data_IF_686999526300
#
_entry.id   IF_686999526300
#
_cell.length_a   1.000
_cell.length_b   1.000
_cell.length_c   1.000
_cell.angle_alpha   90.00
_cell.angle_beta   90.00
_cell.angle_gamma   90.00
#
_symmetry.space_group_name_H-M   'P 1'
#
loop_
_entity.id
_entity.type
_entity.pdbx_description
1 polymer ?
#
# COMPACT_ATOMS: atom_id res chain seq x y z
N UNK A 1 -38.60 -6.47 69.07
CA UNK A 1 -36.81 -7.07 69.20
C UNK A 1 -36.26 -6.47 67.55
N UNK A 2 -34.72 -6.20 67.24
CA UNK A 2 -34.42 -5.82 66.13
C UNK A 2 -33.73 -7.34 65.98
N UNK A 3 -33.86 -7.67 64.38
CA UNK A 3 -33.09 -8.86 63.66
C UNK A 3 -33.04 -7.80 62.07
N UNK A 4 -31.72 -7.48 61.50
CA UNK A 4 -31.21 -8.39 61.05
C UNK A 4 -31.79 -8.76 59.60
N UNK A 5 -31.06 -8.36 58.66
CA UNK A 5 -30.07 -7.94 57.89
C UNK A 5 -30.13 -7.04 56.54
N UNK A 6 -29.26 -7.17 55.57
CA UNK A 6 -28.12 -6.52 55.67
C UNK A 6 -27.10 -5.05 54.79
N UNK A 7 -25.85 -5.06 54.70
CA UNK A 7 -25.29 -4.20 53.36
C UNK A 7 -25.64 -5.22 52.19
N UNK A 8 -25.85 -4.53 50.98
CA UNK A 8 -25.48 -5.10 49.55
C UNK A 8 -24.77 -4.08 48.93
N UNK A 9 -23.65 -3.31 48.74
CA UNK A 9 -22.95 -2.65 48.08
C UNK A 9 -22.90 -3.25 46.66
N UNK A 10 -23.86 -2.61 45.46
CA UNK A 10 -24.01 -3.49 44.61
C UNK A 10 -22.41 -2.86 43.93
N UNK A 11 -22.03 -3.82 43.43
CA UNK A 11 -20.40 -3.79 42.92
C UNK A 11 -20.65 -3.18 41.90
N UNK A 12 -19.69 -2.20 41.37
CA UNK A 12 -19.31 -1.26 40.19
C UNK A 12 -18.25 -2.30 39.14
N UNK A 13 -19.03 -3.41 38.51
CA UNK A 13 -18.58 -4.32 37.53
C UNK A 13 -18.66 -4.23 36.65
N UNK A 14 -19.53 -3.26 35.86
CA UNK A 14 -19.50 -2.83 33.97
C UNK A 14 -17.95 -3.22 33.84
N UNK A 15 -17.70 -3.76 33.30
CA UNK A 15 -16.14 -4.07 32.14
C UNK A 15 -16.10 -3.14 31.39
N UNK A 16 -15.37 -2.46 31.51
CA UNK A 16 -14.70 -1.66 30.21
C UNK A 16 -14.44 -2.65 29.05
N UNK A 17 -15.17 -2.81 28.01
CA UNK A 17 -14.71 -3.75 26.86
C UNK A 17 -13.77 -2.74 25.81
N UNK A 18 -12.34 -3.08 26.27
CA UNK A 18 -11.34 -2.06 25.47
C UNK A 18 -11.87 -2.66 24.36
N UNK A 19 -12.15 -2.07 22.99
CA UNK A 19 -12.36 -2.48 21.77
C UNK A 19 -11.40 -2.17 21.50
N UNK A 20 -10.19 -2.86 21.37
CA UNK A 20 -8.63 -2.19 20.94
C UNK A 20 -8.59 -2.21 18.94
N UNK A 21 -9.81 -1.70 18.50
CA UNK A 21 -9.45 -1.96 16.97
C UNK A 21 -7.95 -1.42 16.38
N UNK A 22 -7.62 -2.42 15.89
CA UNK A 22 -6.13 -2.36 15.67
C UNK A 22 -6.62 -2.70 13.92
N UNK A 23 -6.22 -0.67 13.16
CA UNK A 23 -6.44 -0.95 12.65
C UNK A 23 -4.81 -0.96 11.51
N UNK A 24 -5.16 -2.54 10.88
CA UNK A 24 -3.66 -3.23 10.08
C UNK A 24 -4.07 -2.59 8.53
N UNK A 25 -3.18 -1.86 8.76
CA UNK A 25 -2.37 -0.72 7.06
C UNK A 25 -2.28 -1.57 5.99
N UNK A 26 -1.72 -1.08 5.17
CA UNK A 26 -2.00 -2.08 4.05
C UNK A 26 -0.50 -2.89 3.81
N UNK A 27 -0.83 -4.12 2.97
CA UNK A 27 0.19 -5.13 3.54
C UNK A 27 1.91 -4.20 2.03
N UNK A 28 3.46 -4.98 3.10
CA UNK A 28 3.98 -3.78 2.90
C UNK A 28 4.50 -4.42 1.09
N UNK A 29 4.29 -3.72 -0.13
CA UNK A 29 5.11 -3.82 -1.50
C UNK A 29 6.75 -3.89 -1.22
N UNK A 30 6.95 -4.57 -1.71
CA UNK A 30 8.88 -4.95 -1.89
C UNK A 30 8.98 -4.08 -3.62
N UNK A 31 9.99 -2.98 -2.92
CA UNK A 31 9.74 -1.68 -4.27
C UNK A 31 11.55 -2.71 -4.88
N UNK A 32 11.39 -2.45 -5.71
CA UNK A 32 12.45 -3.07 -7.21
C UNK A 32 12.63 -2.07 -8.28
N UNK A 33 13.60 -2.39 -8.86
CA UNK A 33 14.25 -1.19 -10.01
C UNK A 33 14.41 -2.59 -11.31
N UNK A 34 13.86 -2.28 -12.31
CA UNK A 34 12.95 -3.68 -13.30
C UNK A 34 13.37 -2.70 -14.65
N UNK A 35 14.55 -2.88 -15.25
CA UNK A 35 14.61 -2.19 -16.89
C UNK A 35 14.81 -0.30 -16.46
N UNK A 36 14.77 0.35 -15.12
CA UNK A 36 15.23 1.58 -15.40
C UNK A 36 13.70 1.67 -14.47
N UNK A 37 12.67 1.42 -14.21
CA UNK A 37 11.67 1.77 -13.69
C UNK A 37 11.13 1.06 -12.68
N UNK A 38 10.78 2.03 -11.55
CA UNK A 38 9.76 1.07 -10.36
C UNK A 38 9.14 -0.12 -10.84
N UNK A 39 9.11 -1.17 -9.66
CA UNK A 39 8.73 -2.10 -9.82
C UNK A 39 7.81 -2.33 -8.41
N UNK A 40 6.95 -3.21 -8.39
CA UNK A 40 6.15 -3.59 -6.75
C UNK A 40 5.97 -4.92 -6.60
N UNK A 41 6.81 -5.09 -6.28
CA UNK A 41 6.60 -7.00 -5.65
C UNK A 41 5.54 -7.13 -4.78
N UNK A 42 4.88 -8.05 -5.15
CA UNK A 42 4.67 -9.06 -3.69
C UNK A 42 5.64 -9.36 -2.67
N UNK A 43 5.20 -9.54 -1.32
CA UNK A 43 6.42 -9.93 -0.29
C UNK A 43 6.52 -11.45 -0.81
N UNK A 44 7.59 -11.58 -0.51
CA UNK A 44 8.09 -12.88 -0.74
C UNK A 44 7.69 -14.43 0.59
N UNK A 45 7.08 -13.46 1.82
CA UNK A 45 6.61 -14.39 2.71
C UNK A 45 6.39 -13.14 3.55
N UNK A 46 4.78 -13.06 3.87
CA UNK A 46 4.04 -12.31 4.67
C UNK A 46 2.88 -13.15 5.05
N UNK A 47 2.28 -12.63 6.98
CA UNK A 47 1.58 -13.43 7.71
C UNK A 47 0.06 -13.16 7.06
N UNK A 48 -0.19 -12.14 6.61
CA UNK A 48 -1.26 -11.42 6.18
C UNK A 48 -2.32 -11.13 5.08
N UNK A 49 -1.38 -11.76 4.17
CA UNK A 49 -1.55 -11.42 2.34
C UNK A 49 -1.98 -13.10 1.97
N UNK A 50 -2.96 -13.12 1.25
CA UNK A 50 -3.22 -13.96 0.24
C UNK A 50 -2.24 -14.47 -1.21
N UNK A 51 -2.16 -15.54 -0.91
CA UNK A 51 -1.04 -15.68 -2.42
C UNK A 51 -1.76 -17.23 -3.64
N UNK A 52 -1.98 -17.17 -4.71
CA UNK A 52 -1.52 -15.51 -5.49
C UNK A 52 -2.90 -14.54 -4.82
N UNK A 53 -2.56 -13.19 -5.21
CA UNK A 53 -3.84 -12.03 -5.03
C UNK A 53 -4.49 -12.05 -6.38
N UNK A 54 -5.84 -11.94 -6.51
CA UNK A 54 -6.36 -11.21 -8.20
C UNK A 54 -5.93 -9.85 -8.11
N UNK A 55 -5.38 -9.18 -9.62
CA UNK A 55 -5.06 -8.00 -9.37
C UNK A 55 -6.69 -7.52 -9.34
N UNK A 56 -6.94 -6.66 -9.00
CA UNK A 56 -8.52 -5.85 -9.26
C UNK A 56 -8.22 -3.93 -9.62
N UNK A 57 -6.82 -3.41 -8.93
CA UNK A 57 -6.46 -1.94 -9.22
C UNK A 57 -5.01 -2.24 -9.54
N UNK A 58 -4.35 -1.29 -10.31
CA UNK A 58 -3.56 -0.57 -9.76
C UNK A 58 -3.14 1.06 -9.59
N UNK A 59 -2.70 1.88 -8.99
CA UNK A 59 -2.40 2.91 -8.73
C UNK A 59 -0.78 3.81 -8.21
N UNK A 60 -0.39 4.20 -8.85
CA UNK A 60 0.62 5.28 -8.63
C UNK A 60 0.43 6.75 -8.69
N UNK A 61 0.47 7.19 -7.10
CA UNK A 61 0.18 8.35 -6.92
C UNK A 61 1.24 9.37 -6.59
N UNK A 62 1.39 10.69 -6.16
CA UNK A 62 2.09 11.27 -5.55
C UNK A 62 1.23 12.75 -4.56
N UNK A 63 1.73 12.92 -3.38
CA UNK A 63 1.05 13.87 -2.41
C UNK A 63 1.80 15.25 -2.64
N UNK A 64 1.10 16.12 -3.22
CA UNK A 64 2.17 17.93 -3.20
C UNK A 64 2.41 18.76 -2.42
N UNK A 65 1.76 18.06 -0.96
CA UNK A 65 2.15 18.74 -0.22
C UNK A 65 0.66 18.67 0.74
N UNK A 66 0.76 18.99 2.56
CA UNK A 66 -0.38 18.17 3.04
C UNK A 66 -1.96 17.89 3.07
N UNK A 67 -2.26 19.33 2.22
CA UNK A 67 -3.52 19.49 2.26
C UNK A 67 -4.01 19.69 0.85
N UNK A 68 -2.62 19.37 -0.36
CA UNK A 68 -3.30 19.46 -1.56
C UNK A 68 -3.58 18.07 -1.94
N UNK A 69 -4.24 17.94 -3.34
CA UNK A 69 -4.95 16.90 -3.92
C UNK A 69 -3.72 15.48 -4.23
N UNK A 70 -4.37 14.44 -3.98
CA UNK A 70 -3.16 13.27 -4.48
C UNK A 70 -3.75 13.03 -6.00
N UNK A 71 -1.87 13.82 -6.95
CA UNK A 71 -1.55 13.18 -8.34
C UNK A 71 -1.51 11.96 -8.66
N UNK A 72 -2.42 11.78 -9.89
CA UNK A 72 -2.72 9.98 -10.25
C UNK A 72 -1.48 9.97 -11.40
N UNK A 73 -0.31 9.75 -11.56
CA UNK A 73 0.84 9.06 -12.66
C UNK A 73 0.63 8.32 -13.12
N UNK A 74 -0.14 6.96 -12.68
CA UNK A 74 -0.76 5.97 -13.69
C UNK A 74 -1.69 5.13 -12.58
N UNK A 75 -2.61 4.33 -13.63
CA UNK A 75 -3.78 3.97 -12.58
C UNK A 75 -3.78 3.18 -14.10
N UNK A 76 -4.42 1.67 -13.62
CA UNK A 76 -5.26 0.81 -14.54
C UNK A 76 -6.64 0.28 -13.23
N UNK A 77 -7.25 -0.58 -13.92
CA UNK A 77 -8.14 -1.61 -13.06
C UNK A 77 -8.82 -2.33 -14.39
N UNK A 78 -8.98 -3.54 -13.43
CA UNK A 78 -8.68 -4.86 -14.37
C UNK A 78 -10.83 -5.13 -14.22
N UNK A 79 -11.45 -4.93 -15.29
CA UNK A 79 -13.49 -4.98 -14.52
C UNK A 79 -13.58 -6.39 -14.52
N UNK A 80 -14.32 -6.38 -13.84
CA UNK A 80 -15.19 -8.18 -13.57
C UNK A 80 -15.59 -9.19 -14.56
N UNK A 81 -16.04 -8.25 -15.28
CA UNK A 81 -16.10 -9.19 -16.83
C UNK A 81 -14.87 -9.58 -17.56
N UNK A 82 -13.49 -8.93 -17.25
CA UNK A 82 -12.42 -9.32 -17.90
C UNK A 82 -12.13 -10.77 -17.16
N UNK A 83 -10.96 -11.20 -17.96
CA UNK A 83 -10.30 -12.33 -17.36
C UNK A 83 -9.44 -12.65 -16.10
N UNK A 84 -9.24 -12.89 -14.81
CA UNK A 84 -9.05 -12.30 -13.61
C UNK A 84 -7.58 -12.88 -14.31
N UNK A 85 -6.50 -11.34 -13.73
CA UNK A 85 -5.32 -11.76 -13.82
C UNK A 85 -4.89 -11.95 -12.30
N UNK A 86 -3.49 -12.61 -12.16
CA UNK A 86 -3.18 -13.04 -10.72
C UNK A 86 -1.65 -12.64 -10.49
N UNK A 87 -1.27 -12.18 -9.23
CA UNK A 87 0.18 -12.01 -9.13
C UNK A 87 0.46 -12.58 -7.64
N UNK A 88 1.84 -13.54 -8.05
CA UNK A 88 2.04 -14.58 -6.43
C UNK A 88 2.83 -13.81 -6.16
N UNK A 89 3.33 -14.59 -5.06
CA UNK A 89 4.30 -14.08 -3.87
C UNK A 89 6.04 -13.52 -4.52
N UNK A 90 6.40 -13.18 -4.35
CA UNK A 90 8.03 -12.25 -4.82
C UNK A 90 7.71 -11.92 -6.72
N UNK A 91 6.54 -12.30 -7.44
CA UNK A 91 6.55 -11.31 -8.76
C UNK A 91 6.19 -10.13 -8.76
N UNK A 92 5.82 -9.59 -9.49
CA UNK A 92 6.25 -8.06 -9.87
C UNK A 92 5.71 -7.40 -11.01
N UNK A 93 4.78 -6.04 -10.53
CA UNK A 93 4.27 -5.11 -11.80
C UNK A 93 5.01 -4.06 -11.74
N UNK A 94 5.55 -3.97 -13.05
CA UNK A 94 6.86 -2.83 -13.36
C UNK A 94 5.61 -1.31 -13.92
N UNK A 95 6.20 -0.64 -13.38
CA UNK A 95 5.22 1.29 -13.51
C UNK A 95 4.94 1.00 -15.38
N UNK A 96 3.85 1.42 -15.48
CA UNK A 96 3.38 1.41 -17.05
C UNK A 96 3.16 -0.11 -18.11
N UNK A 97 3.12 -0.86 -16.82
CA UNK A 97 3.43 -2.22 -17.77
C UNK A 97 1.53 -2.78 -17.71
N UNK A 98 1.39 -3.14 -19.26
CA UNK A 98 0.14 -3.60 -19.71
C UNK A 98 -0.22 -4.91 -18.78
N UNK A 99 -1.55 -4.96 -17.98
CA UNK A 99 -2.11 -5.58 -18.01
C UNK A 99 -3.12 -6.53 -18.45
N UNK A 100 -2.77 -7.51 -18.94
CA UNK A 100 -4.41 -8.16 -19.93
C UNK A 100 -5.93 -7.63 -19.60
N UNK A 101 -6.60 -7.25 -20.13
CA UNK A 101 -8.07 -6.89 -19.74
C UNK A 101 -8.35 -5.52 -18.90
N UNK A 102 -6.95 -5.17 -18.49
CA UNK A 102 -7.23 -4.01 -17.92
C UNK A 102 -7.58 -2.47 -18.60
N UNK A 103 -8.33 -1.51 -18.32
CA UNK A 103 -8.61 -0.36 -18.60
C UNK A 103 -8.03 0.01 -17.92
N UNK A 104 -6.55 1.48 -19.13
CA UNK A 104 -6.05 2.27 -18.18
C UNK A 104 -6.87 3.43 -17.91
N UNK A 105 -7.03 3.69 -17.07
CA UNK A 105 -7.53 5.49 -16.10
C UNK A 105 -6.70 6.09 -16.00
N UNK A 106 -5.46 5.91 -15.84
CA UNK A 106 -4.31 7.37 -16.07
C UNK A 106 -3.41 6.33 -17.20
N UNK A 107 -2.72 6.98 -17.83
CA UNK A 107 -1.14 6.37 -18.78
C UNK A 107 -0.38 6.77 -17.66
N UNK A 108 0.75 6.27 -17.75
CA UNK A 108 2.23 6.44 -16.95
C UNK A 108 2.65 7.87 -17.59
N UNK A 109 2.68 8.53 -16.35
CA UNK A 109 3.54 9.85 -17.06
C UNK A 109 4.93 9.37 -16.15
N UNK A 110 5.88 10.85 -17.13
CA UNK A 110 7.52 10.72 -16.25
C UNK A 110 7.15 10.88 -15.04
N UNK A 111 8.14 10.36 -14.17
CA UNK A 111 8.06 11.07 -12.69
C UNK A 111 9.19 11.52 -12.49
N UNK A 112 9.37 12.29 -11.56
CA UNK A 112 9.67 13.69 -11.02
C UNK A 112 10.84 13.19 -10.06
N UNK A 113 11.93 14.14 -10.74
CA UNK A 113 13.40 13.67 -9.70
C UNK A 113 13.11 14.01 -8.37
N UNK A 114 14.15 13.44 -7.46
CA UNK A 114 13.92 13.91 -6.30
C UNK A 114 12.73 14.01 -5.92
N UNK A 115 11.55 13.19 -6.17
CA UNK A 115 9.97 12.95 -5.44
C UNK A 115 9.64 11.74 -5.03
N UNK A 116 8.89 11.72 -3.72
CA UNK A 116 8.02 10.37 -3.51
C UNK A 116 6.82 10.49 -4.31
N UNK A 117 6.72 8.62 -4.49
CA UNK A 117 5.49 8.26 -4.82
C UNK A 117 5.11 7.12 -4.11
N UNK A 118 3.52 6.90 -3.92
CA UNK A 118 3.31 5.43 -3.11
C UNK A 118 2.75 4.95 -4.61
N UNK A 119 2.68 3.41 -4.58
CA UNK A 119 2.09 2.80 -5.53
C UNK A 119 1.30 1.25 -4.48
N UNK A 120 0.44 1.24 -5.32
CA UNK A 120 -0.57 -0.02 -4.51
C UNK A 120 -1.33 -0.25 -5.26
N UNK A 121 -1.60 -1.99 -5.01
CA UNK A 121 -2.22 -2.89 -5.89
C UNK A 121 -3.56 -3.49 -4.89
N UNK A 122 -4.79 -3.32 -5.48
CA UNK A 122 -5.74 -3.06 -5.32
C UNK A 122 -6.29 -4.55 -5.27
N UNK A 123 -6.69 -5.79 -4.41
CA UNK A 123 -7.29 -7.19 -4.84
C UNK A 123 -8.47 -7.08 -5.01
N UNK A 124 -8.27 -8.08 -6.18
CA UNK A 124 -9.98 -8.58 -6.35
C UNK A 124 -10.33 -9.55 -5.32
N UNK A 125 -12.00 -9.87 -5.76
CA UNK A 125 -12.85 -11.19 -4.77
C UNK A 125 -13.02 -10.76 -3.49
N UNK A 126 -12.96 -11.44 -2.10
CA UNK A 126 -13.80 -11.15 -0.90
C UNK A 126 -12.88 -10.66 -0.61
N UNK A 127 -12.64 -8.82 -0.20
CA UNK A 127 -11.80 -8.42 0.48
C UNK A 127 -10.92 -8.60 1.23
N UNK A 128 -9.77 -8.63 -0.05
CA UNK A 128 -8.23 -8.29 0.91
C UNK A 128 -7.87 -7.01 1.20
N UNK A 129 -6.66 -6.78 1.92
CA UNK A 129 -6.01 -5.65 2.04
C UNK A 129 -5.61 -5.09 1.24
N UNK A 130 -5.28 -3.97 0.96
CA UNK A 130 -4.79 -3.21 -0.22
C UNK A 130 -3.43 -3.68 0.42
N UNK A 131 -2.38 -4.16 -1.26
CA UNK A 131 -0.84 -3.25 -0.87
C UNK A 131 -0.48 -2.49 -1.18
N UNK A 132 0.60 -1.66 -0.48
CA UNK A 132 1.08 -0.23 -0.98
C UNK A 132 2.61 -0.83 -0.41
N UNK A 133 3.11 0.63 -1.24
CA UNK A 133 4.81 0.88 -0.82
C UNK A 133 4.92 2.60 -1.46
N UNK A 134 5.98 2.95 -0.69
CA UNK A 134 6.41 4.40 -1.17
C UNK A 134 7.80 3.91 -1.91
N UNK A 135 7.98 4.96 -2.73
CA UNK A 135 9.66 5.17 -3.73
C UNK A 135 9.52 6.64 -3.85
N UNK A 136 11.35 6.75 -4.05
CA UNK A 136 11.43 8.30 -4.64
C UNK A 136 12.07 7.58 -5.90
N UNK A 137 12.37 8.55 -6.80
CA UNK A 137 13.11 8.45 -7.99
C UNK A 137 14.42 9.39 -7.77
N UNK A 138 15.45 9.12 -7.77
CA UNK A 138 16.66 9.50 -7.26
C UNK A 138 17.59 9.81 -8.71
N UNK A 139 18.50 10.70 -9.15
CA UNK A 139 19.05 10.78 -10.29
C UNK A 139 20.55 10.35 -9.78
N UNK A 140 21.54 9.65 -10.46
CA UNK A 140 22.30 9.15 -10.48
C UNK A 140 23.39 10.30 -11.01
N UNK A 141 24.81 10.13 -10.51
CA UNK A 141 25.79 11.09 -11.50
C UNK A 141 25.97 10.77 -12.91
N UNK A 142 26.19 9.82 -12.85
CA UNK A 142 26.64 9.20 -14.09
C UNK A 142 25.01 9.26 -15.02
N UNK A 143 23.88 10.08 -14.97
CA UNK A 143 22.65 10.29 -15.44
C UNK A 143 21.37 9.65 -15.33
N UNK A 144 21.51 8.42 -14.96
CA UNK A 144 20.58 7.66 -14.88
C UNK A 144 20.05 7.86 -13.30
N UNK A 145 18.82 6.80 -13.28
CA UNK A 145 17.88 6.88 -12.22
C UNK A 145 18.16 5.83 -11.67
N UNK A 146 18.22 6.04 -10.11
CA UNK A 146 17.73 4.92 -9.17
C UNK A 146 16.77 5.35 -8.52
N UNK A 147 15.72 4.03 -8.33
CA UNK A 147 14.60 3.55 -7.33
C UNK A 147 15.25 3.62 -5.73
N UNK A 148 14.16 3.87 -5.00
CA UNK A 148 14.90 3.88 -4.03
C UNK A 148 13.78 3.56 -2.76
N UNK A 149 13.62 2.68 -1.82
CA UNK A 149 12.69 2.72 -0.45
C UNK A 149 13.06 4.11 0.08
N UNK A 150 11.53 4.75 0.76
CA UNK A 150 12.17 5.95 2.06
C UNK A 150 12.73 5.03 2.58
N UNK A 151 13.45 6.09 3.96
CA UNK A 151 14.32 5.41 5.35
C UNK A 151 15.36 4.42 5.02
N UNK A 152 15.83 4.49 3.53
CA UNK A 152 17.39 4.03 3.11
C UNK A 152 18.22 4.65 3.63
N UNK A 153 19.36 4.56 3.83
CA UNK A 153 20.68 4.96 4.04
C UNK A 153 21.19 5.86 3.00
N UNK A 154 21.54 7.14 2.49
CA UNK A 154 22.20 7.33 1.42
C UNK A 154 20.71 7.64 0.36
N UNK A 155 19.32 7.92 0.61
CA UNK A 155 18.24 8.63 0.12
C UNK A 155 18.22 10.35 0.45
N UNK A 156 18.70 10.89 -0.43
CA UNK A 156 18.44 12.50 -0.39
C UNK A 156 16.87 12.29 0.18
N UNK A 157 15.77 11.59 -0.31
CA UNK A 157 14.72 11.69 0.03
C UNK A 157 14.16 11.43 1.59
N UNK A 158 14.96 10.61 2.55
CA UNK A 158 14.97 10.49 3.64
C UNK A 158 14.12 11.88 4.53
N UNK A 159 14.43 12.86 4.53
CA UNK A 159 14.29 13.92 4.84
C UNK A 159 12.68 14.38 4.96
N UNK A 160 12.24 13.88 3.77
CA UNK A 160 11.03 14.37 3.71
C UNK A 160 9.44 13.62 3.64
N UNK A 161 9.59 12.73 4.71
CA UNK A 161 8.45 11.25 5.28
C UNK A 161 8.62 11.73 6.43
N UNK A 162 7.50 13.27 6.98
CA UNK A 162 6.81 12.75 7.99
C UNK A 162 5.61 14.05 7.87
#
# INVERSE_FOLDING_TARGET
>A
MLRSSAVACISCWFFASCAVATSHGPIRLDIRQIDGKPAACLPASDDTGSDPIQIRGVDVTRRTGPVSPVVTYWALEVPESAPPVYLKRGECLVYGQTVAGAVVRAAPRALDINKFYSISIVPGGDYGPVYSSAFCVIRQAGGGVRIATPGQEGNPCASAGY
#
